data_IF_043090616628
#
_entry.id   IF_043090616628
#
_cell.length_a   1.000
_cell.length_b   1.000
_cell.length_c   1.000
_cell.angle_alpha   90.00
_cell.angle_beta   90.00
_cell.angle_gamma   90.00
#
_symmetry.space_group_name_H-M   'P 1'
#
loop_
_entity.id
_entity.type
_entity.pdbx_description
1 polymer ?
#
# COMPACT_ATOMS: atom_id res chain seq x y z
N UNK A 1 -1.54 -19.34 -2.81
CA UNK A 1 -2.06 -17.94 -2.50
C UNK A 1 -3.15 -17.84 -2.06
N UNK A 2 -2.85 -17.57 -0.12
CA UNK A 2 -4.02 -17.74 0.66
C UNK A 2 -5.37 -17.35 0.19
N UNK A 3 -5.18 -16.01 -0.25
CA UNK A 3 -6.39 -14.97 -1.07
C UNK A 3 -7.32 -15.94 -2.16
N UNK A 4 -6.51 -16.07 -3.26
CA UNK A 4 -7.51 -16.50 -4.64
C UNK A 4 -7.84 -18.03 -4.25
N UNK A 5 -7.02 -19.04 -3.39
CA UNK A 5 -7.41 -19.90 -2.93
C UNK A 5 -8.27 -20.13 -2.59
N UNK A 6 -9.05 -19.07 -1.58
CA UNK A 6 -10.14 -19.25 -0.51
C UNK A 6 -11.44 -19.40 -1.95
N UNK A 7 -10.96 -18.38 -2.63
CA UNK A 7 -12.58 -18.33 -3.50
C UNK A 7 -12.59 -19.32 -4.82
N UNK A 8 -11.52 -20.03 -4.68
CA UNK A 8 -11.45 -21.30 -6.01
C UNK A 8 -12.49 -22.14 -5.44
N UNK A 9 -13.05 -22.11 -4.05
CA UNK A 9 -14.00 -23.32 -3.58
C UNK A 9 -15.19 -23.34 -4.12
N UNK A 10 -15.66 -21.32 -4.56
CA UNK A 10 -16.94 -21.28 -5.29
C UNK A 10 -16.78 -21.17 -6.61
N UNK A 11 -17.69 -21.52 -7.51
CA UNK A 11 -17.69 -21.85 -8.52
C UNK A 11 -18.39 -20.67 -9.53
N UNK A 12 -19.07 -19.78 -8.55
CA UNK A 12 -19.25 -18.80 -9.05
C UNK A 12 -18.25 -17.64 -9.30
N UNK A 13 -17.43 -17.79 -8.70
CA UNK A 13 -16.45 -16.59 -8.95
C UNK A 13 -15.71 -16.40 -9.93
N UNK A 14 -15.53 -15.29 -10.72
CA UNK A 14 -15.00 -15.22 -11.75
C UNK A 14 -13.66 -14.33 -10.97
N UNK A 15 -12.77 -14.54 -11.98
CA UNK A 15 -11.34 -13.79 -11.79
C UNK A 15 -10.72 -12.96 -13.00
N UNK A 16 -10.57 -11.75 -12.81
CA UNK A 16 -9.93 -10.81 -13.81
C UNK A 16 -8.17 -10.51 -13.55
N UNK A 17 -7.79 -10.88 -14.06
CA UNK A 17 -5.78 -11.01 -13.93
C UNK A 17 -6.02 -9.88 -14.71
N UNK A 18 -5.29 -8.91 -14.47
CA UNK A 18 -4.11 -7.66 -15.63
C UNK A 18 -2.74 -7.79 -14.96
N UNK A 19 -2.36 -8.15 -16.31
CA UNK A 19 -1.09 -7.70 -16.60
C UNK A 19 -0.51 -7.10 -16.82
N UNK A 20 0.85 -6.57 -16.42
CA UNK A 20 1.49 -5.36 -17.31
C UNK A 20 3.64 -5.72 -17.44
N UNK A 21 4.11 -4.74 -18.11
CA UNK A 21 5.48 -4.83 -17.86
C UNK A 21 5.83 -5.00 -16.75
N UNK A 22 6.70 -6.35 -16.07
CA UNK A 22 6.94 -6.06 -14.81
C UNK A 22 8.16 -4.85 -14.19
N UNK A 23 9.02 -4.31 -14.82
CA UNK A 23 9.69 -3.28 -14.60
C UNK A 23 8.87 -2.11 -14.44
N UNK A 24 7.20 -1.62 -15.49
CA UNK A 24 6.73 -0.83 -15.04
C UNK A 24 5.96 -1.06 -13.61
N UNK A 25 5.85 -2.63 -13.01
CA UNK A 25 4.78 -3.08 -11.90
C UNK A 25 6.09 -2.44 -10.84
N UNK A 26 7.29 -2.53 -11.04
CA UNK A 26 8.19 -2.54 -9.74
C UNK A 26 8.31 -0.93 -9.60
N UNK A 27 8.45 -0.53 -10.80
CA UNK A 27 8.54 1.09 -10.55
C UNK A 27 7.01 1.42 -10.11
N UNK A 28 6.51 1.13 -10.06
CA UNK A 28 4.79 1.68 -9.47
C UNK A 28 4.89 1.20 -7.71
N UNK A 29 5.05 0.30 -7.72
CA UNK A 29 5.71 -0.32 -6.22
C UNK A 29 6.64 0.43 -5.31
N UNK A 30 7.61 1.04 -6.37
CA UNK A 30 8.41 1.78 -5.79
C UNK A 30 7.43 2.90 -5.40
N UNK A 31 7.46 4.13 -6.56
CA UNK A 31 6.43 5.08 -6.40
C UNK A 31 5.45 5.48 -5.41
N UNK A 32 4.87 4.23 -4.95
CA UNK A 32 3.65 3.97 -3.82
C UNK A 32 4.25 3.68 -2.66
N UNK A 33 4.32 2.23 -2.63
CA UNK A 33 4.34 1.49 -1.32
C UNK A 33 5.91 1.80 -0.96
N UNK A 34 7.03 2.02 -1.69
CA UNK A 34 8.52 2.43 -1.37
C UNK A 34 8.53 3.88 -0.71
N UNK A 35 7.92 4.99 -1.57
CA UNK A 35 7.61 6.07 -1.35
C UNK A 35 7.56 5.97 0.43
N UNK A 36 5.73 5.58 0.66
CA UNK A 36 5.56 5.04 1.57
C UNK A 36 6.01 4.91 2.76
N UNK A 37 6.76 3.84 2.78
CA UNK A 37 7.54 3.02 4.25
C UNK A 37 9.11 4.05 4.33
N UNK A 38 9.26 4.66 3.07
CA UNK A 38 10.70 5.89 3.35
C UNK A 38 9.78 6.93 4.28
N UNK A 39 8.64 7.45 4.10
CA UNK A 39 8.39 8.33 4.65
C UNK A 39 7.93 7.72 6.35
N UNK A 40 7.33 6.58 6.19
CA UNK A 40 7.07 6.08 7.76
C UNK A 40 8.22 5.83 8.56
N UNK A 41 9.80 5.47 8.30
CA UNK A 41 10.80 4.88 8.74
C UNK A 41 11.74 6.66 8.74
N UNK A 42 11.61 7.97 7.97
CA UNK A 42 12.40 9.43 8.28
C UNK A 42 11.32 10.14 9.09
N UNK A 43 12.24 11.26 9.79
CA UNK A 43 11.25 12.06 10.86
C UNK A 43 10.65 13.03 10.07
N UNK A 44 9.19 13.74 10.64
CA UNK A 44 8.72 12.91 12.06
C UNK A 44 8.14 11.47 12.17
N UNK A 45 7.58 11.38 10.64
CA UNK A 45 6.74 10.11 11.06
C UNK A 45 7.27 8.51 11.93
N UNK A 46 8.80 8.60 11.74
CA UNK A 46 8.95 7.24 12.07
C UNK A 46 8.85 7.54 13.90
N UNK A 47 8.96 8.42 14.64
CA UNK A 47 8.07 8.71 16.17
C UNK A 47 7.27 8.79 16.09
N UNK A 48 6.19 9.94 15.16
CA UNK A 48 4.67 10.01 15.52
C UNK A 48 4.08 8.95 15.58
N UNK A 49 4.28 8.01 14.69
CA UNK A 49 3.63 6.82 13.85
C UNK A 49 3.02 6.19 15.62
N UNK A 50 3.75 5.75 16.82
CA UNK A 50 4.15 5.45 17.95
C UNK A 50 2.67 6.07 18.91
N UNK A 51 2.30 7.02 18.41
CA UNK A 51 1.73 7.85 19.58
C UNK A 51 -0.03 7.68 19.70
N UNK A 52 0.08 6.76 18.09
CA UNK A 52 -1.56 6.50 17.58
C UNK A 52 -1.71 5.12 17.08
N UNK A 53 -2.36 4.09 17.43
CA UNK A 53 -2.33 2.71 17.01
C UNK A 53 -2.93 2.56 15.90
N UNK A 54 -3.86 3.53 15.39
CA UNK A 54 -4.18 3.06 13.92
C UNK A 54 -2.64 3.47 13.02
N UNK A 55 -2.17 4.90 13.26
CA UNK A 55 -0.88 4.96 12.52
C UNK A 55 -0.02 3.96 12.49
N UNK A 56 0.45 3.52 13.45
CA UNK A 56 1.30 2.56 13.55
C UNK A 56 0.78 1.47 12.82
N UNK A 57 -0.13 0.87 13.09
CA UNK A 57 -0.95 -0.90 12.23
C UNK A 57 -0.71 -0.05 10.65
N UNK A 58 -0.99 1.39 10.76
CA UNK A 58 -1.07 1.28 8.91
C UNK A 58 0.53 1.44 8.41
N UNK A 59 1.95 1.95 9.12
CA UNK A 59 2.51 1.97 8.85
C UNK A 59 3.26 0.30 8.80
N UNK A 60 2.77 -0.41 10.08
CA UNK A 60 3.24 -1.89 9.76
C UNK A 60 2.68 -3.00 8.23
N UNK A 61 1.55 -2.26 8.38
CA UNK A 61 1.10 -2.76 6.81
C UNK A 61 1.66 -2.39 5.39
N UNK A 62 1.97 -1.33 5.54
CA UNK A 62 2.67 -0.72 4.20
C UNK A 62 4.26 -1.68 4.67
N UNK A 63 4.46 -1.88 5.70
CA UNK A 63 5.96 -2.02 6.33
C UNK A 63 6.10 -4.05 5.50
N UNK A 64 5.00 -4.67 5.80
CA UNK A 64 5.17 -5.88 5.76
C UNK A 64 4.24 -6.65 3.92
N UNK A 65 3.73 -5.32 3.50
CA UNK A 65 3.31 -5.26 1.92
C UNK A 65 4.47 -5.39 0.90
N UNK A 66 5.08 -4.44 1.62
CA UNK A 66 6.54 -3.99 0.82
C UNK A 66 7.56 -5.19 1.25
N UNK A 67 7.93 -5.62 2.40
CA UNK A 67 8.62 -6.99 2.46
C UNK A 67 7.87 -8.26 1.59
N UNK A 68 6.77 -8.89 1.25
CA UNK A 68 6.37 -9.34 0.86
C UNK A 68 7.11 -8.99 -0.44
N UNK A 69 6.73 -8.12 -1.05
CA UNK A 69 7.48 -7.45 -2.98
C UNK A 69 8.35 -8.10 -2.97
N UNK A 70 9.40 -7.37 -2.11
CA UNK A 70 10.69 -7.12 -2.36
C UNK A 70 11.61 -8.32 -1.62
N UNK A 71 10.83 -9.49 -1.21
CA UNK A 71 11.25 -11.04 -0.78
C UNK A 71 12.22 -10.92 0.15
N UNK A 72 11.68 -9.57 1.40
CA UNK A 72 12.42 -9.43 2.67
C UNK A 72 13.59 -8.55 2.72
N UNK A 73 13.66 -7.81 1.16
CA UNK A 73 14.89 -6.34 1.00
C UNK A 73 13.81 -5.07 1.60
N UNK A 74 15.37 -4.40 1.96
CA UNK A 74 14.72 -3.24 2.28
C UNK A 74 14.71 -2.44 1.11
N UNK A 75 14.54 -0.69 1.43
CA UNK A 75 13.72 0.47 0.56
C UNK A 75 15.76 0.43 -0.34
N UNK A 76 16.66 0.33 0.27
CA UNK A 76 17.62 0.82 -0.67
C UNK A 76 18.62 -0.24 -1.06
N UNK A 77 18.29 -1.58 -0.85
CA UNK A 77 18.97 -2.85 -1.43
C UNK A 77 19.01 -2.75 -2.62
N UNK A 78 20.39 -3.26 -3.29
CA UNK A 78 20.60 -3.62 -4.31
C UNK A 78 19.89 -5.08 -4.81
N UNK A 79 19.33 -5.20 -5.70
CA UNK A 79 18.13 -5.86 -6.33
C UNK A 79 17.08 -6.22 -5.70
N UNK A 80 16.75 -4.89 -5.32
CA UNK A 80 14.85 -4.59 -4.65
C UNK A 80 14.11 -4.70 -5.75
N UNK A 81 14.33 -4.28 -6.94
CA UNK A 81 13.19 -4.30 -8.06
C UNK A 81 13.22 -5.58 -9.06
N UNK A 82 14.64 -6.09 -8.81
CA UNK A 82 14.56 -7.51 -9.69
C UNK A 82 13.53 -8.55 -8.98
N UNK A 83 13.78 -8.56 -7.59
CA UNK A 83 12.98 -9.51 -6.57
C UNK A 83 11.40 -9.25 -6.63
N UNK A 84 11.02 -7.79 -7.00
CA UNK A 84 9.54 -7.43 -7.04
C UNK A 84 8.89 -7.92 -8.13
N UNK A 85 9.88 -7.40 -9.31
CA UNK A 85 9.76 -8.04 -10.93
C UNK A 85 9.31 -9.72 -10.78
N UNK A 86 10.33 -10.66 -10.08
CA UNK A 86 10.17 -12.09 -9.91
C UNK A 86 8.77 -12.34 -8.94
N UNK A 87 8.95 -11.42 -8.15
CA UNK A 87 7.70 -11.97 -7.45
C UNK A 87 5.88 -11.76 -8.39
N UNK A 88 6.21 -10.33 -9.01
CA UNK A 88 4.89 -10.39 -10.09
C UNK A 88 4.80 -11.43 -10.83
N UNK A 89 6.43 -11.50 -11.45
CA UNK A 89 6.30 -12.61 -12.92
C UNK A 89 5.58 -14.19 -12.25
N UNK A 90 5.75 -14.61 -11.02
CA UNK A 90 5.57 -16.11 -10.12
C UNK A 90 4.36 -15.85 -10.11
N UNK A 91 4.07 -14.42 -9.25
CA UNK A 91 2.46 -14.12 -9.21
C UNK A 91 1.29 -14.51 -10.56
N UNK A 92 1.64 -14.06 -11.58
CA UNK A 92 1.05 -13.75 -12.54
C UNK A 92 1.23 -15.60 -12.97
N UNK A 93 2.21 -16.58 -13.15
CA UNK A 93 2.24 -17.72 -13.31
C UNK A 93 1.38 -18.51 -12.72
N UNK A 94 1.45 -18.08 -11.30
CA UNK A 94 0.94 -18.93 -10.50
C UNK A 94 -0.57 -18.89 -10.08
N UNK A 95 -1.48 -17.88 -11.15
CA UNK A 95 -2.75 -17.45 -11.15
C UNK A 95 -3.40 -18.30 -12.64
N UNK A 96 -2.32 -17.74 -13.56
CA UNK A 96 -2.85 -18.45 -14.66
C UNK A 96 -2.85 -20.00 -14.61
N UNK A 97 -2.26 -20.84 -13.57
CA UNK A 97 -1.95 -22.52 -13.62
C UNK A 97 -3.35 -22.55 -12.84
N UNK A 98 -3.57 -22.40 -11.72
CA UNK A 98 -4.19 -22.52 -10.89
C UNK A 98 -5.83 -22.02 -10.74
N UNK A 99 -5.75 -21.04 -11.46
CA UNK A 99 -7.73 -20.46 -12.00
C UNK A 99 -7.84 -21.41 -13.06
N UNK A 100 -8.53 -21.84 -13.33
CA UNK A 100 -9.59 -22.64 -14.27
C UNK A 100 -10.08 -21.28 -15.52
N UNK A 101 -9.46 -22.10 -16.79
CA UNK A 101 -9.50 -20.29 -17.77
C UNK A 101 -10.66 -20.62 -17.86
N UNK A 102 -11.92 -20.82 -18.29
CA UNK A 102 -13.31 -20.34 -18.14
C UNK A 102 -13.99 -19.71 -17.43
N UNK A 103 -12.96 -19.67 -15.81
CA UNK A 103 -13.35 -18.08 -14.72
C UNK A 103 -12.28 -17.54 -14.88
N UNK A 104 -11.56 -16.82 -15.79
CA UNK A 104 -10.75 -16.55 -15.58
C UNK A 104 -10.15 -14.86 -17.28
N UNK A 105 -10.41 -14.28 -16.68
CA UNK A 105 -10.27 -12.90 -17.74
C UNK A 105 -8.91 -12.35 -17.59
N UNK A 106 -7.57 -12.81 -18.75
CA UNK A 106 -6.62 -12.10 -18.53
C UNK A 106 -6.66 -11.51 -19.27
N UNK A 107 -5.94 -10.45 -19.31
CA UNK A 107 -5.90 -9.39 -19.72
C UNK A 107 -5.05 -8.22 -19.32
N UNK A 108 -3.73 -8.06 -20.64
CA UNK A 108 -2.42 -7.11 -20.30
C UNK A 108 -2.52 -5.68 -20.29
N UNK A 109 -2.52 -4.84 -19.83
CA UNK A 109 -2.88 -3.43 -19.81
C UNK A 109 -2.71 -2.56 -20.77
N UNK A 110 -1.02 -3.09 -21.37
CA UNK A 110 -1.21 -2.51 -22.76
C UNK A 110 -1.74 -2.66 -24.18
N UNK A 111 -2.59 -3.48 -23.64
CA UNK A 111 -3.87 -4.37 -25.13
C UNK A 111 -4.84 -3.03 -24.88
N UNK A 112 -5.09 -2.42 -23.57
CA UNK A 112 -6.11 -1.86 -23.19
C UNK A 112 -6.79 -2.93 -22.43
N UNK A 113 -7.68 -2.28 -21.29
CA UNK A 113 -8.82 -2.52 -20.43
C UNK A 113 -10.12 -1.52 -20.92
N UNK A 114 -11.30 -2.31 -20.54
CA UNK A 114 -12.36 -1.86 -20.79
C UNK A 114 -13.68 -2.79 -20.94
N UNK A 115 -14.80 -1.69 -20.90
CA UNK A 115 -15.87 -2.09 -21.03
C UNK A 115 -16.37 -3.57 -21.57
N UNK A 116 -15.79 -3.69 -23.28
CA UNK A 116 -15.64 -4.36 -24.08
C UNK A 116 -14.90 -6.07 -23.56
N UNK A 117 -14.14 -5.81 -22.21
CA UNK A 117 -13.05 -7.30 -22.26
C UNK A 117 -14.20 -7.67 -21.44
N UNK A 118 -14.68 -6.66 -19.99
CA UNK A 118 -14.92 -6.88 -18.55
C UNK A 118 -16.61 -7.29 -18.99
N UNK A 119 -17.24 -6.57 -19.92
CA UNK A 119 -18.60 -6.67 -19.93
C UNK A 119 -19.38 -8.35 -20.42
N UNK A 120 -18.87 -8.73 -20.79
CA UNK A 120 -18.67 -9.72 -22.03
C UNK A 120 -18.67 -11.10 -21.19
N UNK A 121 -17.55 -10.75 -20.38
CA UNK A 121 -16.76 -12.31 -19.51
C UNK A 121 -17.86 -12.24 -18.40
N UNK A 122 -18.64 -10.90 -18.09
CA UNK A 122 -19.18 -11.31 -16.73
C UNK A 122 -20.62 -11.45 -17.18
N UNK A 123 -20.90 -11.80 -18.44
CA UNK A 123 -21.95 -11.91 -19.02
C UNK A 123 -23.39 -10.99 -18.81
N UNK A 124 -22.72 -9.66 -19.03
CA UNK A 124 -23.98 -8.35 -18.60
C UNK A 124 -23.59 -7.16 -19.82
N UNK A 125 -24.54 -6.44 -19.86
CA UNK A 125 -24.43 -5.19 -21.02
C UNK A 125 -23.18 -4.14 -20.80
N UNK A 126 -22.71 -3.64 -21.86
CA UNK A 126 -21.50 -2.81 -21.72
C UNK A 126 -22.79 -1.41 -21.78
N UNK A 127 -21.97 -0.64 -20.39
CA UNK A 127 -23.38 0.65 -19.95
C UNK A 127 -22.50 1.78 -21.30
N UNK A 128 -23.74 2.71 -21.19
CA UNK A 128 -22.93 4.11 -22.20
C UNK A 128 -22.63 5.09 -20.78
N UNK A 129 -21.32 4.86 -20.53
CA UNK A 129 -20.39 6.03 -19.52
C UNK A 129 -19.06 4.91 -20.42
N UNK A 130 -18.35 5.99 -20.26
CA UNK A 130 -16.61 5.14 -20.05
C UNK A 130 -16.01 4.85 -19.58
N UNK A 131 -15.31 4.17 -19.87
CA UNK A 131 -14.61 3.31 -18.51
C UNK A 131 -13.83 4.05 -17.87
N UNK A 132 -13.55 4.08 -16.56
CA UNK A 132 -13.06 4.94 -15.36
C UNK A 132 -11.72 4.36 -16.12
N UNK A 133 -11.01 5.80 -15.56
CA UNK A 133 -9.75 5.85 -15.95
C UNK A 133 -8.97 6.47 -14.33
N UNK A 134 -8.70 5.94 -13.62
CA UNK A 134 -8.51 5.55 -12.03
C UNK A 134 -6.77 5.21 -11.76
N UNK A 135 -6.47 5.75 -10.78
CA UNK A 135 -4.93 5.35 -10.04
C UNK A 135 -3.71 6.58 -10.74
N UNK A 136 -4.10 7.83 -10.72
CA UNK A 136 -3.35 9.14 -10.76
C UNK A 136 -2.71 9.17 -9.52
N UNK A 137 -1.29 9.43 -9.49
CA UNK A 137 -0.63 9.37 -8.33
C UNK A 137 -0.70 10.10 -6.83
N UNK A 138 -1.82 11.41 -7.77
CA UNK A 138 -2.35 12.63 -6.38
C UNK A 138 -3.03 11.67 -5.47
N UNK A 139 -3.94 10.65 -6.11
CA UNK A 139 -5.44 10.18 -5.24
C UNK A 139 -4.63 8.91 -4.27
N UNK A 140 -3.56 8.68 -4.85
CA UNK A 140 -3.03 7.56 -3.46
C UNK A 140 -2.51 8.74 -2.28
N UNK A 141 -1.96 9.70 -2.26
CA UNK A 141 -1.30 10.62 -1.31
C UNK A 141 -2.64 10.79 -0.60
N UNK A 142 -3.56 11.37 -1.46
CA UNK A 142 -4.70 12.27 -0.75
C UNK A 142 -5.38 11.09 0.21
N UNK A 143 -5.61 9.61 -0.15
CA UNK A 143 -5.94 8.38 0.61
C UNK A 143 -5.06 8.92 1.91
N UNK A 144 -3.95 8.45 1.60
CA UNK A 144 -2.88 8.35 2.93
C UNK A 144 -3.01 9.37 3.56
N UNK A 145 -3.22 10.51 3.02
CA UNK A 145 -3.42 11.90 4.34
C UNK A 145 -4.69 11.42 4.75
N UNK A 146 -5.69 11.40 4.60
CA UNK A 146 -7.31 11.45 4.73
C UNK A 146 -6.59 10.38 6.55
N UNK A 147 -6.12 8.91 5.75
CA UNK A 147 -6.39 8.12 6.71
C UNK A 147 -5.24 8.54 8.39
N UNK A 148 -4.05 9.81 7.64
CA UNK A 148 -2.79 9.76 8.58
C UNK A 148 -3.49 11.15 9.20
N UNK A 149 -4.05 11.80 9.01
CA UNK A 149 -4.22 13.39 9.45
C UNK A 149 -4.73 13.19 11.01
N UNK A 150 -5.57 12.92 11.07
CA UNK A 150 -6.37 12.99 12.63
C UNK A 150 -5.10 12.34 13.40
N UNK A 151 -4.07 11.25 13.72
CA UNK A 151 -3.68 10.70 14.12
C UNK A 151 -2.44 11.15 14.29
N UNK A 152 -2.08 11.71 13.25
CA UNK A 152 -0.62 12.79 13.79
C UNK A 152 -1.02 14.53 14.30
N UNK A 153 -1.98 14.79 13.64
CA UNK A 153 -2.15 16.15 14.44
C UNK A 153 -2.56 15.58 16.05
N UNK A 154 -3.28 14.48 16.04
CA UNK A 154 -2.93 14.07 18.12
C UNK A 154 -1.41 13.83 18.58
N UNK A 155 -0.96 13.21 17.95
CA UNK A 155 0.42 12.88 18.11
C UNK A 155 1.56 13.93 18.14
N UNK A 156 1.18 14.82 17.67
CA UNK A 156 2.01 16.18 17.68
C UNK A 156 1.19 17.02 19.14
N UNK A 157 -0.03 17.08 18.84
CA UNK A 157 -0.64 17.85 20.64
C UNK A 157 0.19 16.93 21.88
N UNK A 158 0.02 15.66 21.82
CA UNK A 158 0.81 14.81 22.65
C UNK A 158 2.27 15.15 23.06
N UNK A 159 2.81 15.16 22.31
CA UNK A 159 4.44 15.82 21.87
C UNK A 159 4.57 16.64 22.56
N UNK A 160 3.97 17.70 22.19
CA UNK A 160 4.22 19.42 22.38
C UNK A 160 3.98 19.63 23.80
N UNK A 161 3.03 18.76 24.83
CA UNK A 161 2.39 18.53 26.10
C UNK A 161 3.06 17.73 26.52
N UNK A 162 3.77 17.34 26.21
CA UNK A 162 5.09 16.18 26.67
C UNK A 162 6.66 17.00 27.40
N UNK A 163 6.57 17.81 25.65
CA UNK A 163 8.22 18.69 26.15
C UNK A 163 7.69 19.73 27.17
N UNK A 164 6.25 20.57 26.80
CA UNK A 164 6.31 21.65 27.89
C UNK A 164 6.39 21.05 29.34
N UNK A 165 5.70 19.74 29.71
CA UNK A 165 5.83 19.64 30.95
C UNK A 165 7.43 19.14 31.43
N UNK A 166 8.18 18.41 30.69
CA UNK A 166 9.54 18.06 31.17
C UNK A 166 10.03 19.13 31.21
N UNK A 167 9.93 20.42 30.04
CA UNK A 167 10.92 21.68 30.28
C UNK A 167 10.32 22.59 31.76
N UNK A 168 8.76 22.50 31.95
CA UNK A 168 8.66 22.95 33.12
C UNK A 168 8.88 22.03 34.23
N UNK A 169 8.67 21.58 34.61
CA UNK A 169 9.67 20.42 35.65
C UNK A 169 11.18 20.76 35.51
N UNK A 170 11.58 20.63 34.57
CA UNK A 170 13.28 21.02 34.45
C UNK A 170 13.37 22.23 35.15
N UNK A 171 13.14 23.15 34.65
CA UNK A 171 12.66 24.88 35.08
C UNK A 171 12.41 25.02 36.53
N UNK A 172 11.48 24.45 37.30
CA UNK A 172 10.78 23.99 38.29
C UNK A 172 12.18 23.60 39.40
N UNK A 173 13.18 22.30 39.27
CA UNK A 173 13.84 21.84 39.43
C UNK A 173 15.17 22.85 39.50
N UNK A 174 15.58 23.48 38.87
CA UNK A 174 16.41 24.16 38.72
C UNK A 174 16.30 25.84 39.23
N UNK A 175 15.22 25.76 39.20
CA UNK A 175 14.64 27.18 40.17
C UNK A 175 15.16 27.42 41.30
N UNK A 176 15.99 28.29 41.81
CA UNK A 176 16.84 28.36 42.77
C UNK A 176 15.72 28.30 43.81
N UNK A 177 15.90 27.53 45.28
CA UNK A 177 14.58 27.48 46.57
C UNK A 177 15.58 28.67 47.31
N UNK A 178 15.36 29.82 47.19
CA UNK A 178 15.58 30.72 48.31
C UNK A 178 15.14 30.87 49.27
N UNK A 179 15.53 30.34 50.58
CA UNK A 179 14.94 30.00 51.74
C UNK A 179 15.04 31.50 52.76
#
# INVERSE_FOLDING_TARGET
MPFVDAYLYDPAVKFILTERNPASFARSIQNTLGQFVRAGHSLPMGLLKYFDTYNRAFFNLGDEMYRVYTQGKWLDDPGCNENIERWYEQYIVTIKKNVPPERLLHVRLEDGLGWEQVCPFLNVEIPDVHYPRGNRPDEFAEISQGFLEPGIKKAFGILAVSVMAVAGAGAWWLYPRHH
#
